data_IF_850271772379
#
_entry.id   IF_850271772379
#
_cell.length_a   1.000
_cell.length_b   1.000
_cell.length_c   1.000
_cell.angle_alpha   90.00
_cell.angle_beta   90.00
_cell.angle_gamma   90.00
#
_symmetry.space_group_name_H-M   'P 1'
#
loop_
_entity.id
_entity.type
_entity.pdbx_description
1 polymer ?
#
# COMPACT_ATOMS: atom_id res chain seq x y z
N UNK A 1 -2.01 -1.88 -14.71
CA UNK A 1 -3.04 -2.83 -14.04
C UNK A 1 -3.44 -2.75 -12.84
N UNK A 2 -4.85 -3.31 -12.30
CA UNK A 2 -5.26 -3.07 -11.39
C UNK A 2 -5.15 -4.24 -10.23
N UNK A 3 -4.80 -3.78 -9.00
CA UNK A 3 -4.79 -4.75 -8.21
C UNK A 3 -5.40 -4.61 -6.65
N UNK A 4 -5.98 -5.05 -6.01
CA UNK A 4 -6.58 -5.27 -4.50
C UNK A 4 -5.37 -6.25 -3.47
N UNK A 5 -5.70 -5.31 -2.42
CA UNK A 5 -4.88 -6.15 -1.61
C UNK A 5 -5.83 -5.87 -0.24
N UNK A 6 -6.44 -7.49 0.19
CA UNK A 6 -7.12 -7.08 1.66
C UNK A 6 -6.55 -6.85 2.69
N UNK A 7 -6.36 -6.08 3.68
CA UNK A 7 -5.25 -5.60 4.74
C UNK A 7 -5.74 -7.10 5.75
N UNK A 8 -4.68 -6.73 6.85
CA UNK A 8 -5.35 -7.31 8.05
C UNK A 8 -4.43 -6.69 9.28
N UNK A 9 -5.17 -6.66 10.42
CA UNK A 9 -4.62 -6.18 11.94
C UNK A 9 -4.60 -4.99 11.62
N UNK A 10 -4.90 -4.06 10.30
CA UNK A 10 -5.59 -2.43 10.44
C UNK A 10 -6.75 -2.15 10.69
N UNK A 11 -6.87 -0.75 10.62
CA UNK A 11 -8.23 0.18 10.03
C UNK A 11 -8.59 -0.19 8.87
N UNK A 12 -8.14 -0.31 7.99
CA UNK A 12 -8.46 -0.51 6.49
C UNK A 12 -8.51 -1.54 6.80
N UNK A 13 -9.63 -1.41 5.24
CA UNK A 13 -9.64 -3.60 4.98
C UNK A 13 -9.66 -3.87 3.72
N UNK A 14 -9.56 -3.07 2.61
CA UNK A 14 -8.92 -3.16 1.32
C UNK A 14 -8.40 -2.09 1.14
N UNK A 15 -6.99 -2.26 0.03
CA UNK A 15 -6.39 -1.23 -0.38
C UNK A 15 -6.14 -1.41 -2.02
N UNK A 16 -7.01 -0.82 -3.06
CA UNK A 16 -6.68 -0.61 -4.28
C UNK A 16 -5.69 0.14 -5.17
N UNK A 17 -4.81 0.15 -5.68
CA UNK A 17 -3.79 0.74 -6.55
C UNK A 17 -3.60 0.04 -8.32
N UNK A 18 -3.05 1.18 -8.66
CA UNK A 18 -2.67 0.47 -10.35
C UNK A 18 -0.68 0.46 -9.81
N UNK A 19 -0.29 -0.36 -10.85
CA UNK A 19 1.05 -0.64 -10.92
C UNK A 19 1.11 -1.15 -12.78
N UNK A 20 2.30 -0.09 -12.57
CA UNK A 20 2.87 0.30 -14.18
C UNK A 20 4.37 -0.64 -13.91
N UNK A 21 4.68 -1.41 -14.50
CA UNK A 21 5.96 -1.75 -14.08
C UNK A 21 6.42 -1.78 -12.97
N UNK A 22 7.06 -0.93 -12.35
CA UNK A 22 6.89 -0.72 -11.00
C UNK A 22 6.57 0.67 -10.09
N UNK A 23 6.03 1.12 -10.83
CA UNK A 23 5.33 2.70 -10.56
C UNK A 23 3.90 2.25 -10.27
N UNK A 24 3.81 3.39 -8.98
CA UNK A 24 2.27 2.96 -7.82
C UNK A 24 1.51 4.07 -8.12
N UNK A 25 0.09 3.86 -8.42
CA UNK A 25 -0.83 5.47 -8.98
C UNK A 25 -2.44 4.81 -8.41
N UNK A 26 -2.58 5.45 -8.45
CA UNK A 26 -4.09 5.60 -7.71
C UNK A 26 -4.80 4.60 -6.89
N UNK A 27 -3.70 4.71 -5.55
CA UNK A 27 -3.92 4.26 -4.37
C UNK A 27 -5.15 5.18 -3.50
N UNK A 28 -6.18 3.84 -3.26
CA UNK A 28 -7.52 4.02 -2.48
C UNK A 28 -7.53 2.99 -1.04
N UNK A 29 -7.46 3.35 -0.10
CA UNK A 29 -7.61 2.55 1.18
C UNK A 29 -9.23 2.93 1.22
N UNK A 30 -9.52 1.51 1.52
CA UNK A 30 -11.42 0.90 2.02
C UNK A 30 -11.57 0.98 3.13
N UNK A 31 -12.57 1.38 3.57
CA UNK A 31 -12.87 1.55 5.01
C UNK A 31 -11.46 2.40 5.86
N UNK A 32 -11.70 2.25 7.26
CA UNK A 32 -10.52 2.65 7.81
C UNK A 32 -10.65 4.68 8.21
N UNK A 33 -9.67 4.94 8.58
CA UNK A 33 -9.09 6.40 9.28
C UNK A 33 -9.10 7.20 7.57
N UNK A 34 -10.04 8.37 7.65
CA UNK A 34 -9.89 9.17 6.63
C UNK A 34 -8.75 9.76 6.28
N UNK A 35 -8.02 10.79 7.24
CA UNK A 35 -7.30 11.88 6.63
C UNK A 35 -5.99 11.25 6.54
N UNK A 36 -5.80 10.63 7.62
CA UNK A 36 -4.08 9.85 7.35
C UNK A 36 -4.19 9.20 6.10
N UNK A 37 -5.23 8.30 5.59
CA UNK A 37 -5.08 7.57 4.42
C UNK A 37 -5.43 7.95 3.05
N UNK A 38 -5.87 8.81 3.00
CA UNK A 38 -6.07 10.39 1.71
C UNK A 38 -4.46 11.00 1.62
N UNK A 39 -4.04 11.21 2.75
CA UNK A 39 -2.50 11.68 2.65
C UNK A 39 -1.19 10.38 1.92
N UNK A 40 -1.58 9.64 2.83
CA UNK A 40 -0.41 8.96 2.00
C UNK A 40 -1.37 8.08 0.71
N UNK A 41 -1.86 8.01 0.09
CA UNK A 41 -2.43 7.83 -0.96
C UNK A 41 -2.10 9.51 -1.84
N UNK A 42 -2.01 10.37 -1.65
CA UNK A 42 -1.36 11.18 -2.15
C UNK A 42 -0.04 11.21 -2.60
N UNK A 43 0.46 11.00 -1.53
CA UNK A 43 2.04 11.20 -1.06
C UNK A 43 2.80 9.69 -2.29
N UNK A 44 2.18 8.63 -2.13
CA UNK A 44 2.62 7.40 -2.95
C UNK A 44 2.40 7.36 -4.62
N UNK A 45 1.85 8.36 -4.10
CA UNK A 45 0.83 8.97 -6.40
C UNK A 45 2.41 8.52 -7.17
N UNK A 46 2.58 7.77 -7.97
CA UNK A 46 3.92 7.93 -8.81
C UNK A 46 5.41 7.74 -8.37
N UNK A 47 4.97 6.86 -6.68
CA UNK A 47 6.46 6.32 -6.60
C UNK A 47 6.31 4.91 -6.42
N UNK A 48 7.94 4.47 -7.09
CA UNK A 48 8.10 3.08 -7.45
C UNK A 48 7.57 2.15 -5.85
N UNK A 49 7.61 1.29 -6.60
CA UNK A 49 7.69 -0.53 -5.42
C UNK A 49 8.62 0.02 -4.15
N UNK A 50 10.04 0.26 -4.54
CA UNK A 50 11.49 0.20 -3.90
C UNK A 50 10.59 1.30 -2.94
N UNK A 51 10.53 2.60 -3.73
CA UNK A 51 10.59 3.69 -2.66
C UNK A 51 9.32 3.62 -2.00
N UNK A 52 8.00 2.83 -1.80
CA UNK A 52 6.92 3.09 -0.56
C UNK A 52 7.20 1.94 -0.04
N UNK A 53 7.88 0.63 -0.39
CA UNK A 53 8.31 0.01 0.66
C UNK A 53 9.55 0.49 1.62
N UNK A 54 10.24 1.49 0.98
CA UNK A 54 11.62 1.78 1.92
C UNK A 54 11.26 2.98 2.88
N UNK A 55 10.20 3.34 2.55
CA UNK A 55 9.60 4.73 3.40
C UNK A 55 8.01 3.61 4.36
N UNK A 56 7.82 3.01 3.93
CA UNK A 56 6.37 3.00 4.81
C UNK A 56 6.37 1.13 5.50
N UNK A 57 7.01 -0.06 5.52
CA UNK A 57 7.39 -1.26 5.38
C UNK A 57 8.23 -0.75 7.33
N UNK A 58 7.52 -1.74 7.61
CA UNK A 58 8.07 -1.56 9.20
C UNK A 58 6.93 -0.69 10.05
N UNK A 59 6.71 0.35 9.27
CA UNK A 59 5.88 1.30 9.98
C UNK A 59 4.77 0.71 10.47
N UNK A 60 4.25 0.40 12.45
CA UNK A 60 3.80 0.12 12.84
C UNK A 60 2.94 1.24 13.46
N UNK A 61 1.73 1.29 14.24
CA UNK A 61 0.51 1.79 14.87
C UNK A 61 0.56 1.57 16.13
N UNK A 62 1.36 2.15 16.79
CA UNK A 62 0.95 2.28 18.30
C UNK A 62 1.14 0.46 18.72
N UNK A 63 0.60 -0.55 19.37
CA UNK A 63 1.02 -1.79 19.82
C UNK A 63 0.76 -2.73 18.90
N UNK A 64 0.06 -2.08 17.61
CA UNK A 64 0.01 -3.43 16.70
C UNK A 64 1.19 -3.42 15.83
N UNK A 65 1.60 -4.79 15.43
CA UNK A 65 2.77 -5.30 14.40
C UNK A 65 2.64 -4.38 13.00
N UNK A 66 1.80 -3.45 12.31
CA UNK A 66 2.09 -3.33 11.20
C UNK A 66 1.00 -2.27 11.26
N UNK A 67 0.24 -1.37 10.00
CA UNK A 67 -0.01 -0.29 9.76
C UNK A 67 -0.72 -0.14 8.44
N UNK A 68 -1.19 0.27 8.64
CA UNK A 68 -2.32 0.85 6.85
C UNK A 68 -0.72 0.99 5.95
N UNK A 69 0.29 2.02 6.49
CA UNK A 69 1.15 2.44 5.74
C UNK A 69 2.28 0.97 5.23
N UNK A 70 2.42 0.36 6.63
CA UNK A 70 3.23 -0.85 6.10
C UNK A 70 2.31 -1.94 5.34
N UNK A 71 1.12 -2.30 5.36
CA UNK A 71 0.39 -2.89 4.56
C UNK A 71 0.28 -2.25 3.13
N UNK A 72 0.44 -1.02 2.78
CA UNK A 72 0.92 -1.01 1.60
C UNK A 72 1.72 -0.92 0.79
N UNK A 73 2.89 -1.14 1.99
CA UNK A 73 4.38 -1.90 1.26
C UNK A 73 4.50 -3.15 0.92
N UNK A 74 3.33 -3.92 1.37
CA UNK A 74 3.55 -5.15 2.13
C UNK A 74 2.78 -5.77 0.13
N UNK A 75 1.18 -4.58 0.47
CA UNK A 75 0.63 -5.35 -0.93
C UNK A 75 1.69 -4.81 -1.97
N UNK A 76 1.54 -4.23 -2.82
CA UNK A 76 2.90 -3.14 -3.69
C UNK A 76 3.80 -4.30 -4.19
N UNK A 77 4.57 -4.93 -3.12
CA UNK A 77 5.85 -5.80 -3.47
C UNK A 77 5.31 -7.17 -3.88
N UNK A 78 4.08 -7.56 -3.22
CA UNK A 78 3.43 -8.83 -3.85
C UNK A 78 2.93 -8.36 -5.24
N UNK A 79 2.06 -7.65 -5.60
CA UNK A 79 1.74 -7.02 -6.75
C UNK A 79 3.06 -6.96 -7.73
N UNK A 80 3.93 -6.60 -7.51
CA UNK A 80 5.18 -6.45 -8.02
C UNK A 80 5.47 -7.77 -8.75
N UNK A 81 6.07 -8.58 -7.77
CA UNK A 81 6.65 -9.73 -7.64
C UNK A 81 5.74 -10.47 -8.52
N UNK A 82 4.04 -10.77 -8.45
CA UNK A 82 3.25 -11.27 -9.17
C UNK A 82 3.56 -10.97 -10.67
N UNK A 83 3.45 -9.83 -11.07
CA UNK A 83 3.50 -9.24 -12.19
C UNK A 83 5.01 -9.67 -13.03
N UNK A 84 6.26 -9.56 -12.31
CA UNK A 84 7.21 -9.94 -12.96
C UNK A 84 7.13 -11.49 -12.83
N UNK A 85 6.54 -12.68 -12.48
CA UNK A 85 6.45 -13.90 -12.36
C UNK A 85 5.49 -14.56 -13.41
N UNK A 86 4.79 -13.60 -13.71
CA UNK A 86 3.48 -13.75 -14.84
C UNK A 86 3.82 -13.34 -16.16
#
# INVERSE_FOLDING_TARGET
>A
MDYSYRTKGVCSMQINFKLDGDVVSDVVFIGGCNGNLKAISKLVNGMTVDQIEGYLKGNTCGYKATSCADQLAIAVREAYNRAQAG
#
